data_IF_982084504988
#
_entry.id   IF_982084504988
#
_cell.length_a   1.000
_cell.length_b   1.000
_cell.length_c   1.000
_cell.angle_alpha   90.00
_cell.angle_beta   90.00
_cell.angle_gamma   90.00
#
_symmetry.space_group_name_H-M   'P 1'
#
loop_
_entity.id
_entity.type
_entity.pdbx_description
1 polymer ?
#
# COMPACT_ATOMS: atom_id res chain seq x y z
N UNK A 1 -15.51 -9.51 -6.91
CA UNK A 1 -14.76 -8.17 -7.07
C UNK A 1 -13.33 -8.80 -6.59
N UNK A 2 -12.13 -8.72 -7.47
CA UNK A 2 -11.04 -8.83 -7.34
C UNK A 2 -9.84 -7.60 -6.86
N UNK A 3 -9.08 -7.03 -6.53
CA UNK A 3 -8.26 -6.00 -5.92
C UNK A 3 -6.91 -6.56 -6.72
N UNK A 4 -6.44 -5.92 -7.75
CA UNK A 4 -5.21 -6.21 -8.59
C UNK A 4 -4.44 -5.19 -7.73
N UNK A 5 -3.03 -5.20 -7.11
CA UNK A 5 -2.04 -4.90 -6.57
C UNK A 5 -1.27 -4.51 -7.94
N UNK A 6 -0.58 -3.36 -8.13
CA UNK A 6 0.15 -2.82 -9.37
C UNK A 6 1.59 -2.32 -9.13
N UNK A 7 1.89 -1.25 -8.19
CA UNK A 7 3.17 -0.89 -7.86
C UNK A 7 2.61 0.13 -6.30
N UNK A 8 3.90 0.53 -5.93
CA UNK A 8 4.04 1.17 -4.75
C UNK A 8 5.26 2.01 -5.02
N UNK A 9 4.87 3.39 -5.12
CA UNK A 9 5.91 3.91 -5.28
C UNK A 9 6.53 5.16 -3.89
N UNK A 10 7.71 5.09 -3.64
CA UNK A 10 7.73 5.88 -2.64
C UNK A 10 8.44 7.26 -3.15
N UNK A 11 7.56 8.49 -2.66
CA UNK A 11 8.50 9.88 -3.07
C UNK A 11 9.57 10.41 -2.07
N UNK A 12 8.49 10.00 -1.19
CA UNK A 12 9.54 10.52 0.35
C UNK A 12 9.02 9.91 1.69
N UNK A 13 9.75 9.01 2.20
CA UNK A 13 9.93 8.23 3.32
C UNK A 13 9.52 9.12 4.79
N UNK A 14 8.94 8.21 5.62
CA UNK A 14 8.96 9.57 6.81
C UNK A 14 10.01 9.69 7.31
N UNK A 15 11.09 8.49 7.44
CA UNK A 15 12.48 9.04 8.13
C UNK A 15 13.74 9.89 6.89
N UNK A 16 14.21 10.84 7.88
CA UNK A 16 15.17 11.40 7.02
C UNK A 16 16.49 10.75 6.91
N UNK A 17 16.58 9.36 7.89
CA UNK A 17 17.35 8.20 7.67
C UNK A 17 17.35 6.89 7.92
N UNK A 18 16.87 5.30 7.14
CA UNK A 18 16.64 4.70 7.42
C UNK A 18 16.09 3.92 6.36
N UNK A 19 16.14 2.51 6.18
CA UNK A 19 15.65 1.73 5.47
C UNK A 19 13.44 1.93 6.15
N UNK A 20 12.66 2.26 5.90
CA UNK A 20 11.11 1.94 6.52
C UNK A 20 10.95 0.49 6.43
N UNK A 21 10.08 -0.26 7.22
CA UNK A 21 9.58 -1.11 7.22
C UNK A 21 8.03 -1.40 6.68
N UNK A 22 8.12 -0.64 5.39
CA UNK A 22 6.67 -0.94 4.87
C UNK A 22 5.74 -1.82 4.62
N UNK A 23 4.55 -1.89 5.37
CA UNK A 23 3.32 -3.06 5.60
C UNK A 23 2.54 -3.02 4.47
N UNK A 24 1.99 -3.50 3.80
CA UNK A 24 0.84 -3.05 2.94
C UNK A 24 -0.27 -3.88 3.58
N UNK A 25 -1.77 -3.84 4.27
CA UNK A 25 -2.59 -4.40 4.57
C UNK A 25 -3.40 -4.42 3.50
N UNK A 26 -4.41 -5.78 3.48
CA UNK A 26 -5.81 -5.60 2.87
C UNK A 26 -6.37 -6.46 3.59
N UNK A 27 -7.93 -5.75 4.19
CA UNK A 27 -8.85 -5.98 5.39
C UNK A 27 -8.51 -6.61 6.34
N UNK A 28 -6.84 -6.21 6.86
CA UNK A 28 -6.30 -6.43 8.05
C UNK A 28 -5.00 -7.62 8.05
N UNK A 29 -4.94 -8.08 7.01
CA UNK A 29 -3.98 -9.06 6.18
C UNK A 29 -2.93 -8.31 5.30
N UNK A 30 -1.78 -8.73 5.55
CA UNK A 30 -0.59 -8.04 5.27
C UNK A 30 -0.41 -9.04 3.79
N UNK A 31 -0.25 -8.11 2.96
CA UNK A 31 0.06 -9.06 1.06
C UNK A 31 0.96 -8.68 0.78
N UNK A 32 2.00 -7.51 1.36
CA UNK A 32 2.95 -7.06 0.66
C UNK A 32 3.86 -6.12 1.91
N UNK A 33 5.21 -6.37 1.85
CA UNK A 33 6.02 -5.52 3.07
C UNK A 33 6.52 -6.63 3.78
N UNK A 34 7.51 -6.24 4.84
CA UNK A 34 8.01 -6.81 5.95
C UNK A 34 8.54 -8.37 6.18
N UNK A 35 9.70 -8.83 5.37
CA UNK A 35 10.46 -8.57 6.13
C UNK A 35 12.08 -8.40 5.43
N UNK A 36 12.68 -6.87 6.27
CA UNK A 36 13.44 -6.31 5.48
C UNK A 36 14.32 -6.34 4.07
N UNK A 37 15.31 -5.52 3.27
CA UNK A 37 14.41 -3.82 3.55
C UNK A 37 13.42 -3.23 2.53
N UNK A 38 12.36 -2.41 3.17
CA UNK A 38 11.40 -1.89 2.29
C UNK A 38 12.28 -1.14 1.39
N UNK A 39 11.12 0.21 0.84
CA UNK A 39 11.56 1.25 0.17
C UNK A 39 12.05 2.31 1.38
N UNK A 40 12.88 3.22 0.31
CA UNK A 40 13.69 4.25 0.09
C UNK A 40 12.70 5.71 -0.97
N UNK A 41 12.97 6.56 -0.70
CA UNK A 41 12.64 7.84 -1.18
C UNK A 41 13.54 7.65 -2.99
N UNK A 42 12.27 7.42 -3.57
CA UNK A 42 11.90 7.53 -5.14
C UNK A 42 12.13 6.24 -5.75
N UNK A 43 11.99 5.13 -4.60
CA UNK A 43 11.96 3.70 -5.16
C UNK A 43 10.50 3.20 -5.70
N UNK A 44 10.42 2.03 -6.25
CA UNK A 44 8.59 1.72 -6.66
C UNK A 44 9.17 0.27 -6.34
N UNK A 45 8.46 -0.26 -5.71
CA UNK A 45 7.80 -1.92 -5.32
C UNK A 45 6.72 -2.22 -6.48
N UNK A 46 7.20 -3.66 -7.25
CA UNK A 46 6.67 -4.01 -7.75
C UNK A 46 5.42 -4.91 -6.99
N UNK A 47 3.93 -5.07 -7.14
CA UNK A 47 3.01 -5.51 -6.60
C UNK A 47 2.32 -6.62 -7.36
N UNK A 48 2.94 -7.18 -8.64
CA UNK A 48 2.61 -7.68 -9.56
C UNK A 48 2.36 -9.22 -9.02
N UNK A 49 3.17 -9.66 -8.10
CA UNK A 49 3.73 -10.89 -7.60
C UNK A 49 2.74 -10.94 -6.09
N UNK A 50 1.94 -10.35 -5.92
CA UNK A 50 0.81 -9.94 -4.90
C UNK A 50 -0.54 -10.90 -5.62
N UNK A 51 -1.20 -12.44 -5.21
CA UNK A 51 -2.34 -12.81 -5.09
C UNK A 51 -3.10 -11.67 -5.79
N UNK A 52 -4.19 -11.82 -6.56
CA UNK A 52 -5.31 -11.28 -6.87
C UNK A 52 -6.08 -10.99 -5.31
N UNK A 53 -6.93 -10.09 -4.64
CA UNK A 53 -7.28 -10.14 -3.58
C UNK A 53 -8.66 -10.07 -3.35
N UNK A 54 -9.67 -11.50 -3.15
CA UNK A 54 -11.23 -11.54 -3.15
C UNK A 54 -11.54 -10.33 -2.33
N UNK A 55 -12.75 -9.44 -2.46
CA UNK A 55 -13.76 -8.85 -1.82
C UNK A 55 -15.02 -8.64 -1.78
N UNK A 56 -15.99 -8.90 -1.18
CA UNK A 56 -17.67 -8.45 -1.71
C UNK A 56 -17.78 -7.24 -1.49
N UNK A 57 -17.48 -6.30 -0.95
CA UNK A 57 -18.61 -4.94 -0.97
C UNK A 57 -17.07 -3.94 -1.13
N UNK A 58 -16.56 -3.98 -0.34
CA UNK A 58 -15.63 -3.10 0.20
C UNK A 58 -14.01 -3.92 0.48
N UNK A 59 -13.02 -3.94 -0.04
CA UNK A 59 -11.90 -3.70 1.04
C UNK A 59 -11.41 -2.48 1.21
N UNK A 60 -10.74 -2.79 2.91
CA UNK A 60 -9.74 -1.70 3.40
C UNK A 60 -8.63 -1.94 3.36
N UNK A 61 -7.61 -0.96 2.45
CA UNK A 61 -6.28 -0.84 1.90
C UNK A 61 -5.77 0.25 3.43
N UNK A 62 -4.53 -0.51 3.82
CA UNK A 62 -3.81 0.16 4.64
C UNK A 62 -2.19 0.43 4.54
N UNK A 63 -1.63 1.29 4.70
CA UNK A 63 0.15 1.29 4.42
C UNK A 63 0.56 1.81 5.53
N UNK A 64 0.94 1.09 6.47
CA UNK A 64 1.87 1.22 7.61
C UNK A 64 3.09 1.66 7.93
N UNK A 65 4.36 2.04 8.66
CA UNK A 65 5.64 1.75 8.81
C UNK A 65 5.85 1.12 9.97
N UNK A 66 7.06 0.44 10.12
CA UNK A 66 7.06 -0.59 11.21
C UNK A 66 8.48 0.02 11.52
N UNK A 67 8.57 0.85 12.74
CA UNK A 67 9.64 1.28 13.03
C UNK A 67 10.31 0.35 14.33
N UNK A 68 11.39 0.09 14.27
CA UNK A 68 12.03 -0.80 15.50
C UNK A 68 11.89 -0.34 16.50
N UNK A 69 11.19 -0.03 17.46
CA UNK A 69 10.89 0.72 18.78
C UNK A 69 9.98 1.48 18.95
N UNK A 70 8.57 1.74 18.05
CA UNK A 70 7.84 2.09 18.49
C UNK A 70 6.48 1.67 17.89
N UNK A 71 5.50 2.33 18.52
CA UNK A 71 3.94 1.63 17.69
C UNK A 71 3.58 1.60 16.23
N UNK A 72 3.30 0.84 15.61
CA UNK A 72 3.36 0.95 13.93
C UNK A 72 2.54 1.85 13.39
N UNK A 73 3.16 2.95 12.91
CA UNK A 73 2.51 4.17 12.33
C UNK A 73 1.83 4.19 11.12
N UNK A 74 0.76 4.91 11.29
CA UNK A 74 -0.39 4.77 10.02
C UNK A 74 0.00 5.72 9.36
N UNK A 75 0.80 5.26 7.35
CA UNK A 75 0.85 6.33 6.52
C UNK A 75 -0.21 6.58 5.40
N UNK A 76 -1.29 5.79 6.24
CA UNK A 76 -2.93 5.72 5.36
C UNK A 76 -3.63 4.88 5.12
N UNK A 77 -4.79 5.34 4.87
CA UNK A 77 -6.39 4.63 4.38
C UNK A 77 -7.03 4.59 3.44
N UNK A 78 -7.23 3.71 2.68
CA UNK A 78 -8.38 3.83 1.63
C UNK A 78 -9.52 2.73 2.13
N UNK A 79 -10.74 3.03 0.87
CA UNK A 79 -11.09 1.89 0.62
C UNK A 79 -11.41 1.65 -0.69
N UNK A 80 -11.46 0.31 -1.21
CA UNK A 80 -11.61 -0.12 -2.42
C UNK A 80 -13.06 -0.97 -2.73
N UNK A 81 -13.96 -0.21 -3.76
CA UNK A 81 -15.20 -0.66 -3.71
C UNK A 81 -15.50 -0.96 -5.11
N UNK A 82 -16.69 -1.96 -5.32
CA UNK A 82 -17.78 -2.16 -6.46
C UNK A 82 -17.59 -1.10 -7.78
N UNK A 83 -18.07 0.16 -7.37
CA UNK A 83 -17.95 1.37 -8.54
C UNK A 83 -17.11 1.46 -8.78
N UNK A 84 -15.51 1.24 -8.11
CA UNK A 84 -14.32 1.09 -9.28
C UNK A 84 -14.09 0.42 -10.35
N UNK A 85 -14.52 -1.00 -10.20
CA UNK A 85 -14.92 -2.03 -11.17
C UNK A 85 -14.62 -1.39 -12.99
N UNK A 86 -13.36 -2.32 -13.34
CA UNK A 86 -13.93 -1.44 -14.97
C UNK A 86 -12.68 -0.51 -15.13
N UNK A 87 -12.70 0.59 -14.18
CA UNK A 87 -12.06 2.15 -14.63
C UNK A 87 -10.58 1.75 -14.98
N UNK A 88 -9.69 0.93 -15.36
CA UNK A 88 -8.44 0.50 -15.12
C UNK A 88 -7.60 0.81 -14.29
N UNK A 89 -6.67 1.40 -14.25
CA UNK A 89 -5.63 1.19 -13.16
C UNK A 89 -5.97 2.90 -12.66
N UNK A 90 -6.08 2.85 -11.00
CA UNK A 90 -6.14 3.75 -10.69
C UNK A 90 -4.74 3.89 -9.37
N UNK A 91 -5.10 5.14 -8.40
CA UNK A 91 -4.17 5.53 -8.02
C UNK A 91 -4.77 6.26 -6.92
N UNK A 92 -3.87 5.86 -5.46
CA UNK A 92 -3.93 5.97 -4.05
C UNK A 92 -2.94 6.59 -3.63
N UNK A 93 -3.04 8.31 -3.13
CA UNK A 93 -1.81 8.79 -2.30
C UNK A 93 -1.64 8.52 -0.77
N UNK A 94 -0.91 8.11 -0.51
CA UNK A 94 -0.67 8.04 1.30
C UNK A 94 -0.20 8.95 1.57
N UNK A 95 -0.30 9.76 2.76
CA UNK A 95 0.46 11.12 2.87
C UNK A 95 -0.06 11.83 4.16
N UNK A 96 -0.14 10.73 5.11
CA UNK A 96 0.02 10.77 7.00
C UNK A 96 1.11 10.25 7.08
N UNK A 97 1.55 11.09 8.55
CA UNK A 97 2.76 11.38 9.02
C UNK A 97 4.45 11.70 8.16
N UNK A 98 3.95 12.71 7.07
CA UNK A 98 4.85 13.40 6.23
C UNK A 98 5.43 12.41 5.66
N UNK A 99 5.03 11.27 4.98
CA UNK A 99 5.35 10.03 3.55
C UNK A 99 4.31 10.98 2.91
N UNK A 100 5.06 10.09 1.67
CA UNK A 100 4.36 10.35 0.25
C UNK A 100 4.71 9.21 -0.92
N UNK A 101 3.49 8.13 -0.23
CA UNK A 101 3.62 7.34 -1.53
C UNK A 101 2.22 6.93 -2.01
N UNK A 102 2.47 6.47 -3.48
CA UNK A 102 1.62 6.32 -4.41
C UNK A 102 1.45 4.88 -4.61
N UNK A 103 0.12 4.32 -4.39
CA UNK A 103 -0.18 3.36 -4.92
C UNK A 103 -1.00 2.74 -5.88
N UNK A 104 -0.58 1.79 -6.94
CA UNK A 104 -1.31 1.86 -8.29
C UNK A 104 -1.84 0.56 -8.02
N UNK A 105 -3.16 0.45 -9.04
CA UNK A 105 -4.27 -0.62 -8.51
C UNK A 105 -5.02 -0.46 -9.39
N UNK A 106 -6.11 -1.79 -9.48
CA UNK A 106 -6.79 -2.23 -10.18
C UNK A 106 -8.01 -2.71 -9.55
N UNK A 107 -9.38 -2.59 -10.22
CA UNK A 107 -10.31 -3.41 -9.28
C UNK A 107 -10.83 -4.38 -11.13
N UNK A 108 -10.89 -5.63 -10.45
CA UNK A 108 -11.36 -5.99 -11.84
C UNK A 108 -13.04 -7.12 -11.31
N UNK A 109 -13.79 -7.49 -12.23
CA UNK A 109 -14.83 -7.98 -12.31
C UNK A 109 -14.98 -9.40 -11.65
#
# INVERSE_FOLDING_TARGET
>A
MRLRLISLYCSTTEDDTGEDEQRLLVNGVQVWGAEAPGLNNRETADLSAVPLIDFNTRARVELLDSDSGDDDDLLGRFYVGRSQAGQGELEYKFTEDDADYTLTYEVLA
#
